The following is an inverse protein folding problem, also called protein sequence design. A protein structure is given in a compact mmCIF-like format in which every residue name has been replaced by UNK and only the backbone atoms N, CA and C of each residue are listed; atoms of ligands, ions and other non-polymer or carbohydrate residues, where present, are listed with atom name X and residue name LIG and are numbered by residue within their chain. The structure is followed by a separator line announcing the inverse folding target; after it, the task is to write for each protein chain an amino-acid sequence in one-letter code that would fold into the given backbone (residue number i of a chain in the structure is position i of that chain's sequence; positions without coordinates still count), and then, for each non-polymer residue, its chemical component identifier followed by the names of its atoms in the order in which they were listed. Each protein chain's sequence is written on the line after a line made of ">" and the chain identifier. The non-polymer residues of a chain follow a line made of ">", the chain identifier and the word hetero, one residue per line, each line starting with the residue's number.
data_IF_689894731570
#
_entry.id   IF_689894731570
#
_cell.length_a   1.000
_cell.length_b   1.000
_cell.length_c   1.000
_cell.angle_alpha   90.00
_cell.angle_beta   90.00
_cell.angle_gamma   90.00
#
_symmetry.space_group_name_H-M   'P 1'
#
loop_
_entity.id
_entity.type
_entity.pdbx_description
1 polymer ?
#
# COMPACT_ATOMS: atom_id res chain seq x y z
N UNK A 1 -22.92 -7.53 16.54
CA UNK A 1 -23.08 -8.78 17.97
C UNK A 1 -21.19 -9.10 17.47
N UNK A 2 -20.90 -9.01 17.66
CA UNK A 2 -19.41 -9.79 17.63
C UNK A 2 -19.67 -10.78 18.75
N UNK A 3 -19.61 -12.07 17.88
CA UNK A 3 -19.93 -13.41 18.20
C UNK A 3 -18.16 -13.60 18.78
N UNK A 4 -17.73 -14.12 20.24
CA UNK A 4 -16.62 -14.46 20.89
C UNK A 4 -16.13 -15.70 20.07
N UNK A 5 -15.52 -15.33 19.31
CA UNK A 5 -14.33 -16.39 18.62
C UNK A 5 -13.60 -17.20 20.41
N UNK A 6 -13.95 -18.22 20.62
CA UNK A 6 -12.70 -18.69 21.72
C UNK A 6 -12.09 -20.13 20.80
N UNK A 7 -10.42 -18.72 20.86
CA UNK A 7 -9.70 -19.25 20.25
C UNK A 7 -8.57 -21.19 21.52
N UNK A 8 -8.73 -21.29 20.97
CA UNK A 8 -8.36 -22.74 21.88
C UNK A 8 -7.45 -22.06 23.09
N UNK A 9 -7.63 -22.90 24.37
CA UNK A 9 -7.13 -22.41 25.37
C UNK A 9 -5.60 -21.90 25.81
N UNK A 10 -5.81 -20.27 25.64
CA UNK A 10 -4.40 -19.65 25.57
C UNK A 10 -3.21 -20.34 26.66
N UNK A 11 -2.04 -20.53 26.18
CA UNK A 11 -1.48 -20.88 28.04
C UNK A 11 -0.78 -19.62 27.91
N UNK A 12 0.03 -19.30 29.09
CA UNK A 12 0.49 -17.82 29.68
C UNK A 12 1.78 -17.76 29.28
N UNK A 13 2.55 -19.04 28.34
CA UNK A 13 3.49 -18.81 27.19
C UNK A 13 3.27 -18.77 26.01
N UNK A 14 2.24 -18.33 25.61
CA UNK A 14 1.44 -18.11 24.17
C UNK A 14 2.01 -16.60 23.81
N UNK A 15 2.50 -16.51 22.85
CA UNK A 15 3.29 -15.21 22.32
C UNK A 15 2.26 -14.68 20.70
N UNK A 16 2.29 -13.36 20.82
CA UNK A 16 0.85 -12.89 19.61
C UNK A 16 1.42 -13.36 18.29
N UNK A 17 1.36 -13.56 17.09
CA UNK A 17 1.72 -13.21 15.95
C UNK A 17 0.74 -12.21 15.14
N UNK A 18 1.62 -11.38 14.35
CA UNK A 18 -0.06 -10.05 13.98
C UNK A 18 0.94 -10.41 12.24
N UNK A 19 0.33 -11.18 11.50
CA UNK A 19 1.28 -11.48 9.78
C UNK A 19 -0.17 -11.20 8.68
N UNK A 20 0.25 -10.46 7.72
CA UNK A 20 -0.46 -10.69 7.27
C UNK A 20 -0.43 -11.65 5.79
N UNK A 21 -0.92 -12.83 5.81
CA UNK A 21 -0.68 -14.10 5.46
C UNK A 21 -1.30 -14.44 4.03
N UNK A 22 -2.48 -13.60 3.88
CA UNK A 22 -3.17 -13.69 2.79
C UNK A 22 -3.36 -12.47 1.67
N UNK A 23 -2.07 -11.61 2.08
CA UNK A 23 -1.90 -10.66 1.29
C UNK A 23 -2.95 -9.42 0.72
N UNK A 24 -4.11 -8.86 1.73
CA UNK A 24 -5.46 -7.88 1.79
C UNK A 24 -4.54 -6.91 2.54
N UNK A 25 -3.53 -7.02 2.92
CA UNK A 25 -3.17 -5.63 3.65
C UNK A 25 -3.29 -5.68 5.00
N UNK A 26 -3.79 -6.40 5.88
CA UNK A 26 -4.29 -6.54 6.96
C UNK A 26 -3.71 -7.47 7.75
N UNK A 27 -2.60 -7.61 9.17
CA UNK A 27 -2.47 -8.06 10.06
C UNK A 27 -3.54 -9.30 10.19
N UNK A 28 -3.13 -10.73 10.25
CA UNK A 28 -4.07 -11.87 10.78
C UNK A 28 -3.55 -11.75 12.14
N UNK A 29 -4.62 -11.96 13.56
CA UNK A 29 -3.94 -12.53 14.59
C UNK A 29 -3.95 -13.80 14.65
N UNK A 30 -2.76 -14.71 15.28
CA UNK A 30 -2.47 -15.73 15.35
C UNK A 30 -1.99 -15.42 16.88
N UNK A 31 -1.69 -17.04 17.39
CA UNK A 31 -1.20 -17.43 18.28
C UNK A 31 -0.01 -18.17 17.96
N UNK A 32 1.68 -17.98 19.06
CA UNK A 32 2.47 -19.06 18.44
C UNK A 32 2.43 -20.24 19.55
N UNK A 33 2.85 -21.30 19.68
CA UNK A 33 3.34 -21.61 21.04
C UNK A 33 4.69 -22.23 21.21
N UNK A 34 5.46 -21.33 21.62
CA UNK A 34 7.14 -21.90 22.03
C UNK A 34 7.15 -22.95 22.41
N UNK A 35 6.24 -23.54 23.43
CA UNK A 35 6.74 -25.16 24.45
C UNK A 35 6.13 -26.14 23.35
N UNK A 36 5.81 -25.61 22.01
CA UNK A 36 5.56 -27.15 21.50
C UNK A 36 6.11 -26.84 20.01
N UNK A 37 6.50 -25.28 19.40
CA UNK A 37 6.36 -24.93 18.21
C UNK A 37 5.46 -24.59 17.23
N UNK A 38 4.55 -25.00 17.86
CA UNK A 38 2.76 -24.71 16.84
C UNK A 38 2.26 -23.42 16.82
N UNK A 39 2.34 -22.82 15.45
CA UNK A 39 1.36 -21.70 15.22
C UNK A 39 -0.27 -22.13 15.16
N UNK A 40 -1.44 -21.32 16.01
CA UNK A 40 -2.61 -21.46 16.42
C UNK A 40 -3.25 -20.25 15.19
N UNK A 41 -3.73 -20.43 14.19
CA UNK A 41 -4.74 -19.45 13.70
C UNK A 41 -6.01 -19.36 14.14
N UNK A 42 -6.65 -18.14 14.32
CA UNK A 42 -7.83 -17.93 14.85
C UNK A 42 -9.04 -18.52 14.14
N UNK A 43 -9.82 -19.19 14.55
CA UNK A 43 -10.93 -20.40 13.82
C UNK A 43 -10.24 -21.34 12.60
N UNK A 44 -9.15 -21.50 12.69
CA UNK A 44 -8.64 -22.39 11.71
C UNK A 44 -7.57 -23.57 12.19
N UNK A 45 -6.73 -24.07 11.54
CA UNK A 45 -5.77 -25.00 11.81
C UNK A 45 -4.77 -24.67 12.59
N UNK A 46 -3.89 -25.67 13.48
CA UNK A 46 -3.11 -25.60 13.78
C UNK A 46 -1.67 -26.10 13.60
N UNK A 47 -0.89 -25.60 13.05
CA UNK A 47 0.56 -25.86 11.83
C UNK A 47 1.94 -26.00 12.96
N UNK A 48 2.49 -26.93 12.71
CA UNK A 48 3.89 -27.38 13.28
C UNK A 48 4.60 -26.41 12.40
N UNK A 49 5.40 -25.16 12.95
CA UNK A 49 6.44 -24.18 12.28
C UNK A 49 7.99 -24.24 12.88
N UNK A 50 7.63 -24.59 13.98
CA UNK A 50 9.44 -24.86 14.53
C UNK A 50 9.01 -26.73 15.83
N UNK A 51 10.21 -26.49 16.90
CA UNK A 51 10.04 -26.62 17.79
C UNK A 51 10.24 -26.24 19.36
N UNK A 52 10.47 -26.54 20.19
CA UNK A 52 10.04 -26.34 21.26
C UNK A 52 11.08 -25.26 21.71
N UNK A 53 10.90 -23.98 22.45
CA UNK A 53 11.81 -23.20 22.44
C UNK A 53 12.41 -22.37 21.42
N UNK A 54 11.62 -22.60 20.34
CA UNK A 54 11.75 -21.84 19.13
C UNK A 54 11.05 -20.54 18.96
N UNK A 55 11.51 -18.90 18.56
CA UNK A 55 10.96 -17.77 18.72
C UNK A 55 10.74 -17.54 17.25
N UNK A 56 9.03 -17.22 17.41
CA UNK A 56 8.06 -16.66 15.56
C UNK A 56 9.10 -15.66 15.62
N UNK A 57 9.26 -15.65 14.04
CA UNK A 57 9.52 -14.31 13.41
C UNK A 57 8.44 -14.20 12.30
N UNK A 58 8.22 -12.92 11.66
CA UNK A 58 7.23 -12.87 10.14
C UNK A 58 7.95 -11.82 9.53
N UNK A 59 7.50 -11.29 8.48
CA UNK A 59 7.66 -10.25 7.69
C UNK A 59 7.64 -10.94 6.29
N UNK A 60 7.33 -9.69 5.08
CA UNK A 60 7.61 -10.19 3.46
C UNK A 60 8.86 -10.25 3.35
N UNK A 61 9.42 -11.08 3.51
CA UNK A 61 10.95 -11.55 2.57
C UNK A 61 10.66 -11.70 0.95
N UNK A 62 10.53 -12.09 0.91
CA UNK A 62 9.96 -11.79 -0.55
C UNK A 62 9.22 -11.01 -1.98
N UNK A 63 8.80 -10.01 -1.11
CA UNK A 63 8.18 -8.52 -1.43
C UNK A 63 7.28 -8.69 -2.58
N UNK A 64 6.16 -9.70 -1.74
CA UNK A 64 4.76 -10.13 -2.73
C UNK A 64 4.36 -9.69 -1.76
N UNK A 65 4.14 -8.89 -0.31
CA UNK A 65 3.12 -8.37 0.02
C UNK A 65 2.35 -9.39 1.05
N UNK A 66 2.87 -10.51 1.59
CA UNK A 66 2.63 -11.25 2.35
C UNK A 66 3.37 -11.57 3.46
N UNK A 67 3.17 -11.88 4.60
CA UNK A 67 4.28 -12.10 5.06
C UNK A 67 4.19 -13.56 5.91
N UNK A 68 5.36 -14.12 5.66
CA UNK A 68 5.84 -15.49 5.93
C UNK A 68 6.18 -15.28 7.31
N UNK A 69 5.45 -16.50 7.85
CA UNK A 69 5.69 -16.91 9.23
C UNK A 69 6.85 -17.84 9.78
N UNK A 70 7.95 -17.85 10.62
CA UNK A 70 8.92 -18.44 11.02
C UNK A 70 9.43 -19.00 11.87
N UNK A 71 10.58 -19.47 12.07
CA UNK A 71 11.12 -19.69 13.62
C UNK A 71 12.81 -18.96 13.30
N UNK A 72 12.90 -18.41 14.41
CA UNK A 72 14.68 -18.43 14.88
C UNK A 72 14.59 -19.42 16.22
N UNK A 73 15.64 -20.55 15.57
CA UNK A 73 15.96 -21.50 16.82
C UNK A 73 17.27 -20.98 17.95
N UNK A 74 17.41 -20.47 19.22
CA UNK A 74 18.24 -19.69 19.71
C UNK A 74 19.58 -20.57 20.07
N UNK A 75 19.16 -22.42 20.43
CA UNK A 75 19.66 -22.91 20.65
C UNK A 75 20.98 -23.53 19.46
N UNK A 76 20.75 -22.93 18.44
CA UNK A 76 21.37 -23.71 17.22
C UNK A 76 21.72 -22.39 16.59
N UNK A 77 21.16 -21.60 16.77
CA UNK A 77 21.34 -19.68 15.81
C UNK A 77 20.56 -19.95 14.33
N UNK A 78 19.46 -21.17 14.02
CA UNK A 78 19.24 -21.36 13.16
C UNK A 78 17.73 -20.75 12.96
N UNK A 79 18.07 -19.61 11.68
CA UNK A 79 15.84 -18.80 10.84
C UNK A 79 15.47 -20.15 10.20
N UNK A 80 14.43 -20.69 10.55
CA UNK A 80 13.52 -21.95 9.49
C UNK A 80 12.25 -20.82 9.37
N UNK A 81 12.45 -21.47 7.90
CA UNK A 81 11.02 -21.02 7.51
C UNK A 81 10.59 -22.25 6.52
N UNK A 82 9.58 -22.66 6.56
CA UNK A 82 8.36 -23.70 5.73
C UNK A 82 8.92 -23.68 4.43
N UNK A 83 9.19 -24.93 3.79
CA UNK A 83 9.54 -25.33 2.61
C UNK A 83 11.12 -24.63 2.06
N UNK A 84 12.11 -24.01 3.12
CA UNK A 84 12.82 -23.57 3.14
C UNK A 84 14.53 -23.99 3.27
N UNK A 85 15.57 -24.15 3.06
CA UNK A 85 16.92 -24.69 3.65
C UNK A 85 16.88 -23.78 4.83
N UNK A 86 17.37 -23.82 6.32
CA UNK A 86 17.50 -23.46 7.12
C UNK A 86 18.72 -22.50 6.96
N UNK A 87 18.77 -21.25 8.16
CA UNK A 87 20.15 -20.38 7.83
C UNK A 87 20.54 -20.04 9.09
N UNK A 88 21.78 -20.54 9.34
CA UNK A 88 22.42 -20.14 10.56
C UNK A 88 23.25 -19.19 10.71
N UNK A 89 22.68 -18.35 11.55
CA UNK A 89 23.16 -16.89 12.16
C UNK A 89 22.34 -16.48 13.30
N UNK A 90 23.06 -16.28 14.48
CA UNK A 90 23.18 -15.75 15.56
C UNK A 90 23.17 -16.30 16.76
N UNK A 91 22.87 -16.53 17.91
CA UNK A 91 22.54 -17.41 19.51
C UNK A 91 21.79 -17.37 20.54
N UNK A 92 21.67 -17.74 21.38
CA UNK A 92 20.61 -17.93 22.19
C UNK A 92 21.04 -16.30 22.99
N UNK A 93 20.12 -15.70 23.40
CA UNK A 93 19.73 -14.24 23.61
C UNK A 93 19.67 -12.85 22.91
N UNK A 94 20.11 -13.37 21.76
CA UNK A 94 19.80 -12.58 20.39
C UNK A 94 18.12 -12.76 19.79
N UNK A 95 17.66 -11.18 19.99
CA UNK A 95 16.48 -10.56 19.98
C UNK A 95 16.07 -11.06 17.93
N UNK A 96 15.51 -11.51 17.66
CA UNK A 96 15.44 -12.03 15.94
C UNK A 96 14.28 -11.09 15.54
N UNK A 97 14.20 -10.06 14.36
CA UNK A 97 13.27 -9.64 13.82
C UNK A 97 13.68 -9.79 12.24
N UNK A 98 12.62 -9.48 11.36
CA UNK A 98 12.27 -9.29 9.71
C UNK A 98 12.13 -8.01 9.63
N UNK A 99 12.86 -7.07 9.04
CA UNK A 99 12.29 -5.73 8.48
C UNK A 99 13.00 -5.09 7.73
N UNK A 100 12.67 -4.46 6.66
CA UNK A 100 13.40 -3.98 5.19
C UNK A 100 14.11 -3.09 5.45
N UNK A 101 15.72 -2.88 6.40
CA UNK A 101 16.65 -2.17 6.41
C UNK A 101 17.85 -1.75 5.14
N UNK A 102 17.51 -2.19 4.20
CA UNK A 102 18.19 -1.43 2.64
C UNK A 102 17.36 -1.06 1.88
N UNK A 103 15.97 -0.50 1.81
CA UNK A 103 14.86 0.33 1.16
C UNK A 103 14.64 -0.84 0.04
N UNK A 104 14.55 -1.51 -0.13
CA UNK A 104 14.25 -2.86 -1.15
C UNK A 104 12.90 -3.34 -1.31
N UNK A 105 11.81 -3.19 -0.44
CA UNK A 105 10.90 -3.02 0.18
C UNK A 105 11.01 -4.81 0.78
N UNK A 106 11.81 -5.52 1.13
CA UNK A 106 11.73 -6.92 1.26
C UNK A 106 12.33 -7.35 3.10
N UNK A 107 11.56 -7.73 3.62
CA UNK A 107 11.99 -8.13 4.56
C UNK A 107 13.41 -8.84 5.56
N UNK A 108 13.96 -7.89 5.90
CA UNK A 108 15.59 -8.72 5.63
C UNK A 108 15.82 -9.22 7.10
N UNK A 109 16.78 -10.22 7.50
CA UNK A 109 16.90 -10.88 8.69
C UNK A 109 17.49 -10.38 9.31
N UNK A 110 17.22 -9.61 10.19
CA UNK A 110 18.09 -8.55 11.64
C UNK A 110 18.27 -9.62 13.11
N UNK A 111 19.12 -9.47 13.61
CA UNK A 111 19.14 -9.71 15.24
C UNK A 111 20.08 -8.67 16.15
N UNK A 112 19.42 -8.14 16.82
CA UNK A 112 19.55 -7.36 18.02
C UNK A 112 20.45 -8.11 19.08
N UNK A 113 22.00 -8.10 19.96
CA UNK A 113 22.51 -8.71 21.11
C UNK A 113 22.09 -7.83 22.10
N UNK A 114 21.15 -7.91 23.41
CA UNK A 114 20.71 -7.21 24.05
C UNK A 114 21.93 -6.92 25.24
N UNK A 115 23.07 -8.50 25.14
CA UNK A 115 24.05 -8.27 26.29
C UNK A 115 25.14 -7.28 25.69
N UNK A 116 25.38 -7.21 24.63
CA UNK A 116 26.41 -6.46 24.08
C UNK A 116 25.57 -4.93 23.55
N UNK A 117 24.64 -4.79 23.25
CA UNK A 117 24.61 -3.72 22.41
C UNK A 117 24.12 -3.14 20.91
N UNK A 118 24.65 -4.65 20.18
CA UNK A 118 24.76 -4.59 19.19
C UNK A 118 24.08 -5.34 18.07
N UNK A 119 23.09 -4.32 16.96
CA UNK A 119 22.72 -5.00 15.77
C UNK A 119 23.44 -5.81 14.92
N UNK A 120 23.09 -6.61 14.49
CA UNK A 120 23.92 -7.45 13.17
C UNK A 120 22.81 -7.94 12.41
N UNK A 121 23.18 -7.67 10.55
CA UNK A 121 22.48 -7.08 9.83
C UNK A 121 22.52 -7.67 8.44
N UNK A 122 21.16 -8.37 7.82
CA UNK A 122 21.55 -9.78 7.39
C UNK A 122 21.28 -9.69 5.78
N UNK A 123 21.76 -8.32 5.13
CA UNK A 123 21.26 -8.26 3.72
C UNK A 123 22.60 -8.90 2.68
N UNK A 124 23.58 -8.27 2.65
CA UNK A 124 25.27 -8.97 1.89
C UNK A 124 26.31 -9.06 3.00
N UNK A 125 25.64 -10.39 3.71
CA UNK A 125 26.77 -10.63 5.35
C UNK A 125 26.42 -9.99 6.28
N UNK A 126 26.77 -10.69 7.40
CA UNK A 126 26.22 -10.31 8.64
C UNK A 126 27.33 -9.19 9.32
N UNK A 127 27.10 -8.04 9.24
CA UNK A 127 27.50 -6.91 9.32
C UNK A 127 27.03 -6.41 11.06
N UNK A 128 27.74 -6.47 12.13
CA UNK A 128 27.56 -5.88 13.42
C UNK A 128 27.59 -4.44 13.50
N UNK A 129 26.74 -3.61 13.96
CA UNK A 129 26.39 -2.12 14.38
C UNK A 129 26.37 -2.24 15.68
N UNK A 130 27.17 -1.40 16.66
CA UNK A 130 27.45 -0.72 17.50
C UNK A 130 26.74 -0.30 17.69
N UNK A 131 25.26 -0.11 18.18
CA UNK A 131 24.33 0.73 18.65
C UNK A 131 22.90 0.42 19.83
N UNK A 132 23.18 0.61 21.40
CA UNK A 132 22.68 0.34 21.78
C UNK A 132 23.39 0.13 23.15
N UNK A 133 23.16 -0.39 24.23
CA UNK A 133 23.94 -1.05 25.50
C UNK A 133 23.35 -1.86 26.61
N UNK A 134 23.35 -2.84 27.18
CA UNK A 134 23.33 -3.65 27.61
C UNK A 134 21.53 -3.36 28.41
N UNK A 135 20.75 -3.93 28.19
CA UNK A 135 19.34 -4.23 28.80
C UNK A 135 18.52 -2.57 28.01
N UNK A 136 19.25 -2.76 26.66
CA UNK A 136 18.29 -1.78 25.85
C UNK A 136 17.61 -2.71 24.92
N UNK A 137 16.32 -2.34 24.35
CA UNK A 137 15.36 -3.30 23.65
C UNK A 137 15.30 -2.87 22.16
N UNK A 138 15.27 -3.83 21.11
CA UNK A 138 15.19 -3.20 19.89
C UNK A 138 13.94 -2.87 19.36
N UNK A 139 14.00 -1.52 18.77
CA UNK A 139 12.42 -0.80 18.14
C UNK A 139 13.25 -0.64 16.90
N UNK A 140 12.30 -0.99 15.62
CA UNK A 140 12.57 -0.88 14.21
C UNK A 140 11.12 -0.37 14.20
N UNK A 141 11.44 1.15 12.78
CA UNK A 141 10.40 2.07 12.80
C UNK A 141 11.30 3.08 11.43
N UNK A 142 10.86 2.97 10.69
CA UNK A 142 10.92 4.68 9.42
C UNK A 142 10.64 5.37 10.49
N UNK A 143 11.54 6.76 10.87
CA UNK A 143 11.40 7.73 11.55
C UNK A 143 11.41 9.06 10.57
N UNK A 144 12.07 8.84 9.48
CA UNK A 144 12.13 9.43 8.51
C UNK A 144 11.34 9.62 7.41
N UNK A 145 10.35 8.97 6.82
CA UNK A 145 9.48 8.57 6.45
C UNK A 145 9.76 7.73 4.50
N UNK A 146 10.99 7.55 5.12
CA UNK A 146 11.60 7.46 3.04
C UNK A 146 11.69 5.81 3.37
N UNK A 147 10.45 4.91 3.73
CA UNK A 147 10.29 3.57 3.32
C UNK A 147 10.76 2.35 4.28
N UNK A 148 12.22 2.45 4.66
CA UNK A 148 13.41 2.14 5.00
C UNK A 148 13.08 1.91 6.89
N UNK A 149 13.29 0.86 7.25
CA UNK A 149 13.12 1.10 8.67
C UNK A 149 14.29 1.15 9.44
N UNK A 150 14.22 2.12 10.26
CA UNK A 150 15.67 2.34 11.11
C UNK A 150 15.66 1.85 12.30
N UNK A 151 16.75 1.29 12.49
CA UNK A 151 17.58 0.46 13.56
C UNK A 151 17.54 1.67 14.94
N UNK A 152 16.59 0.74 16.13
CA UNK A 152 16.22 1.92 17.36
C UNK A 152 16.32 1.37 18.40
N UNK A 153 16.62 2.01 19.52
CA UNK A 153 16.46 1.41 20.83
C UNK A 153 15.87 1.81 21.75
N UNK A 154 15.04 1.24 22.22
CA UNK A 154 14.65 1.62 23.62
C UNK A 154 15.35 1.61 25.10
N UNK A 155 15.31 2.23 25.50
CA UNK A 155 15.84 2.35 27.22
C UNK A 155 15.51 2.24 28.08
N UNK A 156 14.72 1.23 28.33
CA UNK A 156 13.83 1.37 29.67
C UNK A 156 13.95 1.53 31.06
N UNK A 157 15.67 1.89 31.45
CA UNK A 157 15.89 2.57 32.60
C UNK A 157 15.62 4.10 32.31
N UNK A 158 15.37 4.88 31.04
CA UNK A 158 15.23 5.99 31.01
C UNK A 158 14.13 6.44 30.64
N UNK A 159 13.42 5.67 29.48
CA UNK A 159 12.45 5.81 29.09
C UNK A 159 12.78 6.83 27.17
N UNK A 160 14.18 6.72 26.56
CA UNK A 160 14.73 7.03 25.74
C UNK A 160 14.40 5.93 24.75
N UNK A 161 13.84 6.60 23.37
CA UNK A 161 13.41 6.70 22.19
C UNK A 161 15.36 6.54 21.83
N UNK A 162 15.91 5.82 21.53
CA UNK A 162 17.27 6.42 20.05
C UNK A 162 17.00 5.93 19.08
N UNK A 163 16.75 6.46 17.79
CA UNK A 163 16.87 5.83 16.16
C UNK A 163 18.71 6.44 15.91
N UNK A 164 18.73 5.58 15.27
CA UNK A 164 20.46 5.26 14.64
C UNK A 164 20.30 6.65 14.02
N UNK A 165 21.67 7.31 14.09
CA UNK A 165 21.18 8.61 13.20
C UNK A 165 20.53 9.70 13.07
N UNK A 166 19.57 9.55 13.85
CA UNK A 166 18.74 10.82 14.31
C UNK A 166 18.58 11.48 15.94
N UNK A 167 19.23 10.39 16.50
CA UNK A 167 19.29 10.65 18.04
C UNK A 167 18.31 10.55 19.18
N UNK A 168 18.35 11.35 19.95
CA UNK A 168 17.08 10.50 21.63
C UNK A 168 16.07 11.50 21.05
N UNK A 169 14.84 10.51 20.98
CA UNK A 169 13.44 10.90 21.10
C UNK A 169 12.58 10.41 22.39
N UNK A 170 12.47 11.06 23.17
CA UNK A 170 11.78 10.79 24.38
C UNK A 170 10.21 10.15 24.35
N UNK A 171 9.91 9.17 24.00
CA UNK A 171 8.57 8.79 23.81
C UNK A 171 8.31 7.96 24.75
N UNK A 172 8.45 7.54 26.01
CA UNK A 172 8.17 6.70 27.04
C UNK A 172 8.71 7.36 28.44
N UNK A 173 8.52 6.42 28.89
CA UNK A 173 8.56 6.84 30.84
C UNK A 173 9.59 5.25 31.32
N UNK A 174 10.32 5.85 32.55
CA UNK A 174 11.12 4.75 32.71
C UNK A 174 9.99 2.92 33.30
N UNK A 175 10.51 2.49 32.80
CA UNK A 175 9.98 0.81 32.97
C UNK A 175 9.03 0.39 32.33
N UNK A 176 8.57 1.38 30.53
CA UNK A 176 8.36 1.28 29.93
C UNK A 176 8.85 0.06 28.82
N UNK A 177 8.27 -1.04 28.35
CA UNK A 177 8.77 -2.09 27.78
C UNK A 177 7.77 -1.94 26.04
N UNK A 178 8.85 -1.50 24.75
CA UNK A 178 8.13 -1.32 23.57
C UNK A 178 7.60 -2.84 22.90
N UNK A 179 6.89 -3.11 22.49
CA UNK A 179 6.83 -4.29 21.66
C UNK A 179 7.78 -4.08 20.49
N UNK A 180 9.24 -5.24 20.98
CA UNK A 180 9.97 -5.38 19.87
C UNK A 180 8.97 -6.26 18.68
N UNK A 181 8.62 -5.45 17.42
CA UNK A 181 7.97 -6.31 16.80
C UNK A 181 8.84 -6.40 15.51
N UNK A 182 8.95 -7.76 14.84
CA UNK A 182 8.81 -7.46 13.18
C UNK A 182 8.38 -6.64 12.79
N UNK A 183 8.77 -5.77 11.82
CA UNK A 183 7.75 -5.35 11.00
C UNK A 183 6.45 -6.19 10.77
N UNK A 184 4.86 -5.43 10.65
CA UNK A 184 4.26 -6.17 9.85
C UNK A 184 4.44 -5.55 8.17
N UNK A 185 4.36 -6.35 7.14
CA UNK A 185 5.05 -6.07 5.65
C UNK A 185 5.38 -4.53 5.50
N UNK A 186 5.77 -4.57 5.02
CA UNK A 186 6.33 -2.93 4.54
C UNK A 186 5.49 -2.72 3.55
N UNK A 187 4.63 -1.18 3.23
CA UNK A 187 3.90 -0.84 2.98
C UNK A 187 3.89 -1.18 1.08
N UNK A 188 3.36 -2.40 0.34
CA UNK A 188 4.06 -2.00 -1.27
C UNK A 188 3.01 -1.27 -1.84
N UNK A 189 3.32 -0.67 -2.89
CA UNK A 189 2.86 0.02 -3.55
C UNK A 189 0.97 -1.05 -4.27
N UNK A 190 0.30 0.31 -3.45
CA UNK A 190 -0.94 -0.70 -4.23
C UNK A 190 -1.30 -1.18 -5.24
N UNK A 191 -2.31 -2.26 -5.34
CA UNK A 191 -2.61 -2.67 -6.72
C UNK A 191 -3.71 -1.89 -7.24
N UNK A 192 -3.27 -2.36 -8.85
CA UNK A 192 -4.46 -1.55 -9.99
C UNK A 192 -5.71 -1.37 -9.55
N UNK A 193 -6.12 0.12 -10.01
CA UNK A 193 -7.75 0.32 -9.54
C UNK A 193 -8.53 -0.19 -10.87
N UNK A 194 -9.96 -0.61 -10.86
CA UNK A 194 -10.44 -1.60 -11.44
C UNK A 194 -11.75 -0.51 -12.26
N UNK A 195 -12.13 -1.11 -13.07
CA UNK A 195 -13.60 -0.59 -14.10
C UNK A 195 -12.99 0.68 -14.21
N UNK A 196 -12.49 1.32 -14.72
CA UNK A 196 -12.28 2.81 -15.10
C UNK A 196 -13.04 2.36 -16.76
N UNK A 197 -13.77 3.95 -16.47
CA UNK A 197 -14.84 4.26 -17.54
C UNK A 197 -14.54 6.05 -17.83
N UNK A 198 -14.75 6.29 -18.36
CA UNK A 198 -14.62 7.66 -19.17
C UNK A 198 -15.57 8.80 -19.88
N UNK A 199 -16.04 9.07 -19.94
CA UNK A 199 -16.90 10.13 -20.41
C UNK A 199 -16.73 11.51 -21.02
N UNK A 200 -16.70 11.43 -22.58
CA UNK A 200 -15.91 12.70 -23.63
C UNK A 200 -17.13 13.97 -22.99
N UNK A 201 -16.08 15.26 -22.93
CA UNK A 201 -16.13 16.48 -22.99
C UNK A 201 -15.39 17.58 -23.03
N UNK A 202 -15.80 18.99 -23.64
CA UNK A 202 -15.29 19.88 -23.95
C UNK A 202 -13.94 20.03 -23.65
N UNK A 203 -12.85 19.48 -24.28
CA UNK A 203 -11.33 19.51 -23.84
C UNK A 203 -11.06 19.05 -22.52
N UNK A 204 -12.09 18.22 -22.30
CA UNK A 204 -11.88 17.35 -20.87
C UNK A 204 -12.66 15.56 -21.09
N UNK A 205 -12.49 15.10 -19.98
CA UNK A 205 -13.16 13.67 -19.65
C UNK A 205 -13.64 13.65 -18.56
N UNK A 206 -14.78 12.97 -17.86
CA UNK A 206 -15.58 13.04 -16.46
C UNK A 206 -14.86 11.34 -16.57
N UNK A 207 -13.57 11.37 -15.47
CA UNK A 207 -13.14 9.68 -15.52
C UNK A 207 -13.98 9.46 -14.19
N UNK A 208 -14.11 7.74 -13.88
CA UNK A 208 -14.62 7.34 -12.86
C UNK A 208 -13.90 5.48 -13.56
N UNK A 209 -13.44 5.25 -11.81
CA UNK A 209 -13.00 3.94 -11.61
C UNK A 209 -13.37 2.96 -10.06
N UNK A 210 -13.29 2.03 -9.82
CA UNK A 210 -13.45 1.26 -8.74
C UNK A 210 -12.11 1.29 -7.85
N UNK A 211 -11.78 1.70 -6.34
CA UNK A 211 -10.81 1.27 -5.93
C UNK A 211 -10.05 0.34 -5.93
N UNK A 212 -8.87 0.35 -5.94
CA UNK A 212 -7.82 -1.22 -5.90
C UNK A 212 -8.71 -2.22 -4.69
N UNK A 213 -8.16 -3.58 -4.95
CA UNK A 213 -8.48 -4.68 -4.31
C UNK A 213 -8.32 -4.53 -2.88
N UNK A 214 -6.97 -4.54 -3.38
CA UNK A 214 -6.10 -4.47 -1.91
C UNK A 214 -4.73 -3.22 -1.83
N UNK A 215 -4.32 -2.65 -0.76
CA UNK A 215 -4.11 -1.14 -0.73
C UNK A 215 -2.33 -1.60 -0.43
N UNK A 216 -1.96 -2.45 -0.35
CA UNK A 216 -0.46 -2.99 -0.36
C UNK A 216 -0.12 -2.51 1.32
N UNK A 217 -1.00 -2.89 2.28
CA UNK A 217 -0.98 -2.34 3.46
C UNK A 217 -0.84 -1.22 4.24
N UNK A 218 -1.29 -0.42 3.16
CA UNK A 218 -1.37 0.91 3.71
C UNK A 218 -2.69 1.83 3.53
N UNK A 219 -3.29 2.65 3.79
CA UNK A 219 -4.25 3.40 3.62
C UNK A 219 -4.04 4.08 2.05
N UNK A 220 -5.54 3.82 0.98
CA UNK A 220 -4.85 4.86 -0.35
C UNK A 220 -5.34 6.60 0.07
N UNK A 221 -4.30 6.86 -0.24
CA UNK A 221 -3.85 8.57 0.15
C UNK A 221 -4.50 9.10 -1.01
N UNK A 222 -4.79 9.00 -2.23
CA UNK A 222 -5.18 9.69 -3.25
C UNK A 222 -5.04 8.87 -4.82
N UNK A 223 -4.95 9.12 -5.94
CA UNK A 223 -5.08 8.89 -7.19
C UNK A 223 -5.05 9.61 -8.01
N UNK A 224 -4.04 9.41 -9.32
CA UNK A 224 -3.33 9.73 -10.25
C UNK A 224 -4.24 8.99 -11.52
N UNK A 225 -4.94 10.25 -12.51
CA UNK A 225 -5.18 9.82 -13.90
C UNK A 225 -4.19 10.28 -14.71
N UNK A 226 -4.17 9.47 -15.92
CA UNK A 226 -3.34 9.48 -16.58
C UNK A 226 -3.70 9.83 -18.48
N UNK A 227 -3.61 10.47 -19.18
CA UNK A 227 -4.39 10.52 -20.63
C UNK A 227 -3.14 10.81 -21.50
N UNK A 228 -3.14 9.38 -22.14
CA UNK A 228 -2.05 9.73 -23.42
C UNK A 228 -2.78 9.71 -24.80
N UNK A 229 -2.50 10.49 -25.90
CA UNK A 229 -1.01 10.70 -26.11
C UNK A 229 -1.24 12.40 -24.83
N UNK A 230 -0.36 13.05 -25.35
CA UNK A 230 -0.31 14.12 -24.70
C UNK A 230 0.02 14.39 -23.04
N UNK A 231 -0.02 13.51 -22.45
CA UNK A 231 0.24 13.36 -20.93
C UNK A 231 -0.53 14.55 -20.13
N UNK A 232 -1.63 14.61 -20.39
CA UNK A 232 -2.55 15.36 -19.10
C UNK A 232 -2.72 14.41 -18.19
N UNK A 233 -2.94 15.18 -16.77
CA UNK A 233 -2.75 14.47 -15.48
C UNK A 233 -3.54 14.95 -14.27
N UNK A 234 -4.16 14.39 -13.64
CA UNK A 234 -5.13 15.04 -12.36
C UNK A 234 -4.88 13.91 -10.99
N UNK A 235 -4.34 14.62 -10.16
CA UNK A 235 -4.19 13.92 -8.72
C UNK A 235 -5.30 14.67 -8.29
N UNK A 236 -5.80 13.09 -7.49
CA UNK A 236 -7.28 13.56 -6.31
C UNK A 236 -6.73 13.35 -5.14
N UNK A 237 -7.95 13.53 -4.00
CA UNK A 237 -7.03 12.93 -2.96
C UNK A 237 -8.32 11.33 -2.27
N UNK A 238 -7.91 11.07 -1.25
CA UNK A 238 -8.61 9.86 -0.94
C UNK A 238 -9.55 9.82 -0.94
N UNK A 239 -10.46 8.75 -0.96
CA UNK A 239 -12.47 7.90 -1.26
C UNK A 239 -12.57 8.56 -2.29
N UNK A 240 -11.79 9.81 -3.32
CA UNK A 240 -12.30 9.72 -4.68
C UNK A 240 -12.73 8.56 -5.52
N UNK A 241 -13.88 8.63 -6.42
CA UNK A 241 -14.07 7.46 -7.46
C UNK A 241 -14.21 8.05 -8.54
N UNK A 242 -13.98 9.51 -8.93
CA UNK A 242 -13.89 10.18 -10.14
C UNK A 242 -13.67 11.10 -10.25
N UNK A 243 -13.40 12.07 -11.20
CA UNK A 243 -12.73 13.11 -11.52
C UNK A 243 -13.02 13.96 -12.79
N UNK A 244 -12.63 15.20 -12.95
CA UNK A 244 -12.61 15.37 -14.68
C UNK A 244 -11.04 15.82 -14.76
N UNK A 245 -10.81 15.01 -16.13
CA UNK A 245 -9.84 15.10 -16.61
C UNK A 245 -9.47 16.34 -17.49
N UNK A 246 -8.89 17.18 -17.27
CA UNK A 246 -9.00 18.49 -18.10
C UNK A 246 -8.00 18.80 -19.29
N UNK A 247 -7.78 19.62 -20.01
CA UNK A 247 -6.79 19.76 -21.00
C UNK A 247 -6.46 18.38 -22.63
N UNK A 248 -7.54 17.89 -22.59
CA UNK A 248 -7.57 17.29 -23.75
C UNK A 248 -7.93 18.11 -24.60
N UNK A 249 -7.64 17.57 -26.11
CA UNK A 249 -7.65 18.34 -27.63
C UNK A 249 -9.23 17.17 -28.08
N UNK A 250 -10.27 18.23 -28.29
CA UNK A 250 -11.47 17.99 -29.20
C UNK A 250 -10.81 16.97 -30.39
N UNK A 251 -11.49 15.81 -30.74
CA UNK A 251 -11.11 15.24 -32.07
C UNK A 251 -9.63 14.32 -31.51
N UNK A 252 -9.14 14.45 -30.67
CA UNK A 252 -7.92 13.88 -30.57
C UNK A 252 -8.49 12.33 -29.79
N UNK A 253 -7.66 11.40 -29.99
CA UNK A 253 -8.23 9.68 -29.29
C UNK A 253 -7.29 9.81 -27.94
N UNK A 254 -7.53 9.42 -26.89
CA UNK A 254 -6.69 9.36 -25.67
C UNK A 254 -7.54 7.69 -24.78
N UNK A 255 -6.24 6.89 -24.40
CA UNK A 255 -6.41 6.19 -23.52
C UNK A 255 -6.02 6.33 -22.13
N UNK A 256 -7.27 6.11 -21.65
CA UNK A 256 -7.13 6.93 -19.61
C UNK A 256 -6.44 5.65 -19.11
N UNK A 257 -5.79 5.75 -17.88
CA UNK A 257 -5.71 5.09 -16.45
C UNK A 257 -5.39 6.15 -15.30
N UNK A 258 -5.82 5.02 -14.40
CA UNK A 258 -5.90 5.50 -13.37
C UNK A 258 -4.75 4.31 -12.01
N UNK A 259 -4.08 5.54 -11.59
CA UNK A 259 -2.93 4.57 -10.60
C UNK A 259 -3.64 5.09 -8.70
N UNK A 260 -3.44 4.27 -7.87
CA UNK A 260 -3.83 4.25 -6.72
C UNK A 260 -2.42 4.55 -6.06
N UNK A 261 -2.27 5.54 -4.99
CA UNK A 261 -1.44 5.90 -4.13
C UNK A 261 -1.78 5.75 -2.67
N UNK A 262 -0.72 5.04 -2.13
CA UNK A 262 -0.54 4.94 -1.08
C UNK A 262 0.89 5.61 -0.53
N UNK A 263 1.73 5.55 1.19
CA UNK A 263 2.60 6.18 1.70
C UNK A 263 3.60 5.13 0.97
N UNK A 264 3.37 4.16 0.37
CA UNK A 264 4.36 3.40 -0.47
C UNK A 264 4.77 3.95 -2.21
N UNK A 265 4.17 5.00 -2.15
CA UNK A 265 4.04 5.80 -3.46
C UNK A 265 3.26 5.42 -4.65
N UNK A 266 3.11 5.07 -5.76
CA UNK A 266 2.10 5.28 -6.89
C UNK A 266 1.86 3.67 -7.43
N UNK A 267 0.66 3.23 -7.12
CA UNK A 267 0.48 1.69 -7.40
C UNK A 267 0.72 1.32 -8.57
N UNK A 268 0.24 0.65 -9.16
CA UNK A 268 0.34 -0.23 -10.91
C UNK A 268 -0.87 0.48 -11.72
N UNK A 269 -0.49 0.66 -12.67
CA UNK A 269 -1.49 1.13 -13.27
C UNK A 269 -3.16 0.39 -14.03
N UNK A 270 -4.26 1.00 -14.15
CA UNK A 270 -5.60 0.41 -14.20
C UNK A 270 -5.03 -0.42 -15.95
N UNK A 271 -5.86 -1.49 -16.07
CA UNK A 271 -6.09 -1.14 -17.71
C UNK A 271 -6.74 -0.04 -17.87
N UNK A 272 -6.74 0.71 -19.31
CA UNK A 272 -6.79 1.89 -20.28
C UNK A 272 -8.25 1.79 -20.44
N UNK A 273 -9.12 3.07 -20.37
CA UNK A 273 -10.83 3.03 -20.07
C UNK A 273 -10.93 2.54 -21.88
N UNK A 274 -12.16 2.53 -22.25
CA UNK A 274 -12.66 2.67 -23.49
C UNK A 274 -12.33 3.67 -24.22
N UNK A 275 -11.64 3.93 -25.41
CA UNK A 275 -11.01 4.68 -25.89
C UNK A 275 -12.36 5.82 -25.80
N UNK A 276 -11.57 7.17 -25.44
CA UNK A 276 -12.11 8.16 -25.26
C UNK A 276 -12.04 9.79 -26.26
N UNK A 277 -12.87 10.15 -27.01
CA UNK A 277 -12.54 11.23 -27.96
C UNK A 277 -13.08 12.36 -27.19
N UNK A 278 -12.58 13.21 -26.81
CA UNK A 278 -13.21 14.87 -26.46
C UNK A 278 -13.64 15.21 -27.73
N UNK A 279 -15.13 16.16 -27.34
CA UNK A 279 -15.63 16.87 -28.51
C UNK A 279 -16.59 17.93 -27.66
N UNK A 280 -16.27 19.39 -28.69
CA UNK A 280 -17.15 20.06 -28.06
C UNK A 280 -19.09 19.89 -27.36
N UNK A 281 -19.34 20.32 -26.30
CA UNK A 281 -20.56 20.13 -25.94
C UNK A 281 -21.76 20.50 -26.50
N UNK A 282 -22.33 19.65 -27.23
CA UNK A 282 -22.98 20.42 -28.58
C UNK A 282 -24.21 21.48 -27.54
N UNK A 283 -23.88 22.68 -28.35
CA UNK A 283 -25.10 23.91 -27.82
C UNK A 283 -26.09 23.89 -28.81
N UNK A 284 -27.12 24.06 -28.28
CA UNK A 284 -28.82 24.47 -29.31
C UNK A 284 -27.87 25.20 -30.46
N UNK A 285 -28.43 25.30 -32.14
CA UNK A 285 -27.89 25.79 -32.91
C UNK A 285 -28.40 27.58 -32.42
N UNK A 286 -27.91 28.70 -33.12
CA UNK A 286 -28.82 29.80 -33.11
C UNK A 286 -30.22 29.82 -33.82
N UNK A 287 -30.79 30.78 -33.84
CA UNK A 287 -32.36 30.58 -34.31
C UNK A 287 -31.66 31.44 -36.04
N UNK A 288 -32.48 31.22 -37.03
CA UNK A 288 -32.42 30.83 -38.17
C UNK A 288 -32.59 32.77 -38.51
N UNK A 289 -31.94 33.32 -38.97
CA UNK A 289 -32.30 35.09 -39.17
C UNK A 289 -33.12 35.50 -40.53
N UNK A 290 -33.39 36.78 -41.09
CA UNK A 290 -33.81 37.01 -42.45
C UNK A 290 -35.26 36.35 -42.54
N UNK A 291 -35.78 35.94 -41.79
CA UNK A 291 -36.95 34.94 -42.60
C UNK A 291 -37.86 35.95 -43.53
N UNK A 292 -38.02 35.51 -44.45
CA UNK A 292 -39.14 36.37 -45.23
C UNK A 292 -39.72 35.24 -45.67
N UNK A 293 -41.23 35.91 -46.10
CA UNK A 293 -41.88 34.94 -46.63
C UNK A 293 -42.49 35.69 -48.14
N UNK A 294 -42.64 34.91 -49.15
CA UNK A 294 -43.00 35.50 -50.35
C UNK A 294 -44.69 35.00 -50.59
N UNK A 295 -45.68 35.21 -50.35
CA UNK A 295 -46.62 35.08 -51.11
C UNK A 295 -46.93 34.82 -52.22
N UNK A 296 -48.31 33.50 -52.63
CA UNK A 296 -48.26 33.12 -53.72
C UNK A 296 -50.09 32.55 -52.99
N UNK A 297 -50.65 32.28 -54.75
CA UNK A 297 -52.48 31.68 -54.67
C UNK A 297 -51.57 30.33 -53.69
N UNK A 298 -52.42 30.32 -52.41
CA UNK A 298 -52.50 29.24 -51.31
C UNK A 298 -51.53 28.68 -51.13
N UNK A 299 -49.94 29.54 -51.38
CA UNK A 299 -48.53 29.12 -51.06
C UNK A 299 -47.69 30.16 -50.42
N UNK A 300 -46.91 30.17 -49.89
CA UNK A 300 -45.61 31.13 -49.84
C UNK A 300 -44.55 30.58 -50.26
N UNK A 301 -43.26 31.53 -50.56
CA UNK A 301 -42.21 30.44 -50.25
C UNK A 301 -41.20 31.21 -49.13
N UNK A 302 -40.79 30.59 -48.26
CA UNK A 302 -39.76 30.88 -47.22
C UNK A 302 -38.83 30.98 -47.39
N UNK A 303 -37.76 31.64 -47.49
CA UNK A 303 -36.40 32.13 -47.40
C UNK A 303 -35.98 32.49 -45.88
N UNK A 304 -35.00 31.83 -45.47
CA UNK A 304 -34.43 31.81 -44.35
C UNK A 304 -32.84 32.16 -44.36
N UNK A 305 -31.97 32.86 -43.81
CA UNK A 305 -30.75 32.65 -43.72
C UNK A 305 -29.88 31.52 -42.37
N UNK A 306 -29.27 30.16 -42.55
CA UNK A 306 -28.85 29.34 -41.88
C UNK A 306 -28.44 30.47 -40.04
N UNK A 307 -28.53 29.70 -39.08
CA UNK A 307 -27.77 30.09 -37.44
C UNK A 307 -26.60 30.20 -38.33
N UNK A 308 -25.93 31.55 -37.92
CA UNK A 308 -24.66 31.67 -37.50
C UNK A 308 -23.80 31.10 -36.49
N UNK A 309 -24.10 30.44 -35.25
CA UNK A 309 -23.56 30.00 -34.75
C UNK A 309 -24.51 28.24 -34.73
N UNK A 310 -23.46 27.14 -35.35
CA UNK A 310 -24.03 25.58 -35.16
C UNK A 310 -24.27 24.79 -34.23
N UNK A 311 -23.49 25.22 -32.82
CA UNK A 311 -24.06 24.33 -31.62
C UNK A 311 -22.86 23.05 -32.00
N UNK A 312 -21.84 22.88 -32.92
CA UNK A 312 -21.18 22.05 -32.61
C UNK A 312 -21.45 20.50 -33.36
N UNK A 313 -22.63 20.47 -34.13
CA UNK A 313 -22.70 19.71 -34.70
C UNK A 313 -22.97 20.39 -36.59
N UNK A 314 -23.82 19.53 -37.83
CA UNK A 314 -24.13 19.56 -38.70
C UNK A 314 -25.66 19.98 -38.83
N UNK A 315 -25.93 21.14 -39.31
CA UNK A 315 -27.12 21.90 -39.38
C UNK A 315 -28.17 20.58 -40.39
N UNK A 316 -28.97 19.41 -39.55
CA UNK A 316 -29.86 19.30 -40.62
C UNK A 316 -31.36 19.87 -40.80
N UNK A 317 -32.02 20.32 -41.87
CA UNK A 317 -33.25 20.47 -42.09
C UNK A 317 -34.25 19.74 -42.37
#
# INVERSE_FOLDING_TARGET
>A
GFLPFVVAAVQPTDEPVLADTDGDGVDEPMIFRPATGRLIRIGGATEPIGAAGDVAVWGDRDGDGRDEVGVFRPSTGEWRFPGESPVAFGQQGDVPLLVDVDGDLRDDRVLYRPDAGVWFIGIDGWWPVAFGQPGDVPVTVDTDGDLRADLGVFRPATGEYLAFGAGVVAIGQAGDLPVPRSSGAAPVPAAAPSGVTAQPGDSAAVVSWTPPAANGGSPVIGYRVKAQPGGATADVPAGATATTLAGLTNGVQYDITVEARTVAGLGAASAPAARVVPALSATVPGAPTGVTALPSNQSATVLWTPPSAVGGGPISG
#
